data_IF_333615272702
#
_entry.id   IF_333615272702
#
_cell.length_a   1.000
_cell.length_b   1.000
_cell.length_c   1.000
_cell.angle_alpha   90.00
_cell.angle_beta   90.00
_cell.angle_gamma   90.00
#
_symmetry.space_group_name_H-M   'P 1'
#
loop_
_entity.id
_entity.type
_entity.pdbx_description
1 polymer ?
#
# COMPACT_ATOMS: atom_id res chain seq x y z
N UNK A 1 5.83 -4.13 0.07
CA UNK A 1 5.50 -2.94 -1.70
C UNK A 1 7.03 -2.91 -2.24
N UNK A 2 6.99 -3.02 -3.42
CA UNK A 2 8.23 -2.64 -4.85
C UNK A 2 8.48 -1.67 -5.63
N UNK A 3 9.28 -0.85 -5.67
CA UNK A 3 9.47 0.60 -6.48
C UNK A 3 9.37 -0.27 -8.04
N UNK A 4 8.42 0.89 -8.62
CA UNK A 4 8.60 1.13 -10.16
C UNK A 4 9.87 2.49 -10.44
N UNK A 5 10.59 2.36 -11.09
CA UNK A 5 11.83 3.35 -11.84
C UNK A 5 11.28 3.42 -13.01
N UNK A 6 11.78 5.28 -13.27
CA UNK A 6 11.72 5.64 -14.86
C UNK A 6 13.03 5.06 -15.58
N UNK A 7 12.70 5.88 -16.38
CA UNK A 7 13.41 5.33 -17.94
C UNK A 7 14.99 4.83 -17.78
N UNK A 8 15.35 5.73 -16.66
CA UNK A 8 16.75 5.29 -16.08
C UNK A 8 16.96 4.07 -15.32
N UNK A 9 16.09 3.21 -15.02
CA UNK A 9 16.06 2.02 -14.02
C UNK A 9 15.86 2.11 -12.79
N UNK A 10 16.63 1.30 -11.97
CA UNK A 10 17.36 0.92 -11.07
C UNK A 10 18.41 1.87 -10.56
N UNK A 11 19.42 2.35 -11.89
CA UNK A 11 20.42 3.45 -11.68
C UNK A 11 19.18 5.43 -11.13
N UNK A 12 17.65 5.50 -11.71
CA UNK A 12 17.17 6.31 -11.22
C UNK A 12 16.87 6.58 -10.16
N UNK A 13 15.92 7.50 -9.72
CA UNK A 13 15.30 7.98 -8.60
C UNK A 13 13.92 7.06 -9.03
N UNK A 14 13.30 6.34 -7.67
CA UNK A 14 12.19 5.83 -7.69
C UNK A 14 10.90 6.76 -8.00
N UNK A 15 10.18 6.04 -8.82
CA UNK A 15 9.07 6.77 -9.80
C UNK A 15 8.00 6.67 -8.56
N UNK A 16 7.49 5.38 -8.72
CA UNK A 16 6.15 5.78 -7.46
C UNK A 16 6.37 3.84 -6.87
N UNK A 17 5.85 3.61 -5.45
CA UNK A 17 5.76 2.52 -5.06
C UNK A 17 3.98 1.51 -5.55
N UNK A 18 4.82 0.32 -5.36
CA UNK A 18 3.39 -0.39 -5.52
C UNK A 18 3.50 -1.40 -4.31
N UNK A 19 1.93 -1.91 -4.21
CA UNK A 19 1.62 -3.34 -3.05
C UNK A 19 1.99 -4.12 -4.13
N UNK A 20 2.45 -5.59 -3.76
CA UNK A 20 2.58 -6.67 -4.15
C UNK A 20 2.24 -7.89 -3.10
N UNK A 21 1.74 -8.40 -3.51
CA UNK A 21 1.75 -9.67 -2.89
C UNK A 21 2.42 -10.90 -3.02
N UNK A 22 3.22 -11.44 -1.23
CA UNK A 22 4.04 -12.16 -1.49
C UNK A 22 5.19 -12.17 -2.15
N UNK A 23 6.07 -11.15 -1.92
CA UNK A 23 7.62 -11.33 -2.75
C UNK A 23 7.22 -11.46 -3.98
N UNK A 24 6.09 -11.19 -5.26
CA UNK A 24 6.03 -11.19 -6.36
C UNK A 24 6.76 -9.62 -6.82
N UNK A 25 7.23 -9.80 -7.98
CA UNK A 25 7.63 -8.73 -8.79
C UNK A 25 6.32 -8.22 -9.80
N UNK A 26 5.05 -8.62 -8.92
CA UNK A 26 3.93 -7.86 -10.21
C UNK A 26 3.36 -7.25 -9.10
N UNK A 27 2.67 -5.91 -9.24
CA UNK A 27 2.47 -4.79 -8.28
C UNK A 27 0.50 -5.61 -8.29
N UNK A 28 -0.01 -5.40 -7.12
CA UNK A 28 -1.89 -5.60 -7.35
C UNK A 28 -2.62 -4.90 -8.66
N UNK A 29 -1.89 -4.25 -9.01
CA UNK A 29 -2.50 -2.97 -10.50
C UNK A 29 -2.14 -4.04 -11.62
N UNK A 30 -1.69 -5.00 -11.57
CA UNK A 30 -1.46 -5.77 -12.65
C UNK A 30 0.62 -5.08 -13.12
N UNK A 31 1.12 -3.89 -12.97
CA UNK A 31 2.22 -3.65 -13.37
C UNK A 31 3.45 -4.30 -12.88
N UNK A 32 4.54 -5.24 -14.19
CA UNK A 32 5.40 -5.57 -13.68
C UNK A 32 6.58 -4.65 -12.86
N UNK A 33 7.48 -5.61 -12.40
CA UNK A 33 8.70 -4.59 -11.46
C UNK A 33 10.05 -5.68 -11.71
N UNK A 34 11.16 -4.31 -12.08
CA UNK A 34 12.52 -4.87 -11.87
C UNK A 34 12.46 -5.71 -10.93
N UNK A 35 13.80 -6.85 -11.55
CA UNK A 35 14.25 -7.65 -10.54
C UNK A 35 15.43 -7.10 -9.72
N UNK A 36 14.95 -7.62 -8.20
CA UNK A 36 15.41 -6.89 -7.05
C UNK A 36 15.23 -5.01 -7.12
N UNK A 37 14.19 -4.90 -7.43
CA UNK A 37 13.18 -3.60 -7.05
C UNK A 37 13.99 -3.38 -5.81
N UNK A 38 13.92 -2.22 -5.22
CA UNK A 38 14.20 -1.57 -3.99
C UNK A 38 12.29 -2.43 -2.99
N UNK A 39 12.18 -2.79 -2.18
CA UNK A 39 11.66 -3.27 -1.27
C UNK A 39 11.32 -2.24 -0.07
N UNK A 40 9.95 -2.00 0.26
CA UNK A 40 9.76 -1.53 1.72
C UNK A 40 8.50 -2.24 2.36
N UNK A 41 8.63 -2.14 3.62
CA UNK A 41 6.97 -3.00 4.55
C UNK A 41 5.65 -2.04 3.67
N UNK A 42 4.47 -3.25 3.93
CA UNK A 42 3.55 -2.47 3.73
C UNK A 42 3.12 -1.28 4.63
N UNK A 43 3.64 -1.40 5.56
CA UNK A 43 3.11 -0.39 7.08
C UNK A 43 3.44 0.60 6.54
N UNK A 44 4.85 1.20 5.59
CA UNK A 44 5.61 2.44 5.14
C UNK A 44 4.22 2.92 4.00
N UNK A 45 3.55 2.82 3.59
CA UNK A 45 2.26 2.79 2.87
C UNK A 45 1.93 4.92 2.66
N UNK A 46 2.36 5.51 2.26
CA UNK A 46 2.06 6.85 2.81
C UNK A 46 2.91 7.97 3.60
N UNK A 47 3.93 6.65 3.82
CA UNK A 47 5.20 7.85 4.38
C UNK A 47 6.21 7.94 3.46
N UNK A 48 6.50 7.52 2.55
CA UNK A 48 7.41 7.78 1.89
C UNK A 48 7.38 8.55 1.13
N UNK A 49 8.96 9.20 0.31
CA UNK A 49 8.67 10.80 -0.44
C UNK A 49 7.68 10.73 -2.14
N UNK A 50 7.57 9.38 -1.78
CA UNK A 50 7.61 9.27 -3.52
C UNK A 50 6.07 8.98 -3.77
N UNK A 51 5.34 8.67 -4.74
CA UNK A 51 3.76 8.45 -4.51
C UNK A 51 3.79 6.83 -4.45
N UNK A 52 2.71 6.34 -3.91
CA UNK A 52 2.18 5.38 -3.77
C UNK A 52 0.84 4.98 -4.70
N UNK A 53 1.06 3.76 -5.40
CA UNK A 53 0.03 3.26 -6.86
C UNK A 53 -1.40 3.49 -5.74
N UNK A 54 -2.54 4.03 -6.12
CA UNK A 54 -3.43 4.33 -5.84
C UNK A 54 -4.51 3.00 -5.95
N UNK A 55 -4.45 2.99 -7.53
CA UNK A 55 -4.88 1.16 -7.72
C UNK A 55 -4.34 -0.18 -6.56
N UNK A 56 -3.61 -0.19 -6.67
CA UNK A 56 -3.04 -1.11 -5.62
C UNK A 56 -3.12 -1.23 -4.30
N UNK A 57 -3.60 0.60 -3.85
CA UNK A 57 -4.06 0.81 -2.50
C UNK A 57 -5.45 0.47 -2.05
N UNK A 58 -6.10 0.62 -3.10
CA UNK A 58 -7.80 0.18 -3.15
C UNK A 58 -7.57 -1.21 -3.03
N UNK A 59 -7.11 -2.07 -4.16
CA UNK A 59 -7.25 -3.72 -3.66
C UNK A 59 -6.43 -4.04 -2.17
N UNK A 60 -5.23 -3.64 -2.12
CA UNK A 60 -4.97 -3.83 -0.74
C UNK A 60 -6.00 -3.81 0.52
N UNK A 61 -6.56 -2.61 0.30
CA UNK A 61 -7.77 -2.08 1.40
C UNK A 61 -8.98 -2.93 1.44
N UNK A 62 -8.67 -3.49 0.35
CA UNK A 62 -10.25 -4.47 0.66
C UNK A 62 -9.83 -5.75 0.69
N UNK A 63 -8.53 -6.25 0.39
CA UNK A 63 -7.92 -7.39 0.96
C UNK A 63 -7.78 -7.54 2.62
N UNK A 64 -8.07 -6.76 3.40
CA UNK A 64 -7.62 -6.61 4.60
C UNK A 64 -9.26 -7.28 5.43
N UNK A 65 -9.34 -8.24 5.92
CA UNK A 65 -10.53 -7.96 6.43
C UNK A 65 -11.35 -7.06 7.41
N UNK A 66 -12.02 -6.34 7.56
CA UNK A 66 -12.66 -6.04 8.60
C UNK A 66 -12.57 -6.69 9.91
N UNK A 67 -11.14 -6.92 10.98
CA UNK A 67 -11.84 -7.44 11.94
C UNK A 67 -12.57 -6.77 12.97
N UNK A 68 -14.12 -6.99 12.85
CA UNK A 68 -15.46 -5.97 13.51
C UNK A 68 -14.60 -6.49 14.96
N UNK A 69 -14.32 -7.71 15.60
CA UNK A 69 -13.97 -8.06 16.75
C UNK A 69 -12.84 -6.68 17.64
N UNK A 70 -12.22 -6.35 16.56
CA UNK A 70 -11.03 -5.62 17.03
C UNK A 70 -11.23 -3.57 17.29
N UNK A 71 -12.43 -3.84 17.16
CA UNK A 71 -13.24 -2.57 16.65
C UNK A 71 -14.14 -2.49 17.29
N UNK A 72 -14.21 -2.14 18.91
CA UNK A 72 -15.32 -1.29 19.54
C UNK A 72 -15.66 -0.02 19.00
N UNK A 73 -17.06 -0.26 18.16
CA UNK A 73 -17.54 1.19 17.87
C UNK A 73 -17.51 2.57 18.77
N UNK A 74 -17.69 2.08 19.78
CA UNK A 74 -17.88 3.06 20.91
C UNK A 74 -16.63 3.88 21.03
N UNK A 75 -15.22 2.91 20.76
CA UNK A 75 -13.92 3.68 21.16
C UNK A 75 -14.01 5.24 19.62
N UNK A 76 -14.69 5.24 18.38
CA UNK A 76 -14.83 6.30 17.93
C UNK A 76 -15.92 6.72 17.41
N UNK A 77 -17.15 6.61 17.82
CA UNK A 77 -18.31 6.79 17.79
C UNK A 77 -19.25 7.33 18.92
N UNK A 78 -18.96 8.40 19.48
CA UNK A 78 -19.74 8.46 21.00
C UNK A 78 -21.08 8.15 20.83
N UNK A 79 -21.82 8.06 21.69
CA UNK A 79 -23.19 7.77 21.57
C UNK A 79 -23.99 8.88 22.01
N UNK A 80 -24.79 9.26 20.82
CA UNK A 80 -25.67 10.50 20.17
C UNK A 80 -26.59 10.70 21.43
N UNK A 81 -27.13 9.59 22.70
CA UNK A 81 -28.44 9.94 23.80
C UNK A 81 -27.49 11.33 24.14
N UNK A 82 -26.59 11.76 24.48
CA UNK A 82 -26.24 13.05 25.48
C UNK A 82 -26.80 14.03 24.62
N UNK A 83 -27.93 14.94 24.73
CA UNK A 83 -27.94 16.19 24.23
C UNK A 83 -29.34 16.87 24.91
#
# INVERSE_FOLDING_TARGET
>A
MHAEYGDQGRSGPVKQWHMVQDEQLVGLCGRELAEGAANLEPTEWGRTKEPCCRACGVVWFQSVPFLADEHDRSTYLPDRTES
#
